data_IF_777893418034
#
_entry.id   IF_777893418034
#
_cell.length_a   1.000
_cell.length_b   1.000
_cell.length_c   1.000
_cell.angle_alpha   90.00
_cell.angle_beta   90.00
_cell.angle_gamma   90.00
#
_symmetry.space_group_name_H-M   'P 1'
#
loop_
_entity.id
_entity.type
_entity.pdbx_description
1 polymer ?
#
# COMPACT_ATOMS: atom_id res chain seq x y z
N UNK A 1 33.61 -28.47 49.32
CA UNK A 1 32.14 -28.40 48.75
C UNK A 1 31.98 -26.57 48.81
N UNK A 2 32.35 -26.24 47.53
CA UNK A 2 32.65 -24.88 47.36
C UNK A 2 32.41 -24.59 45.64
N UNK A 3 32.00 -25.63 44.93
CA UNK A 3 32.01 -25.66 43.67
C UNK A 3 31.08 -26.33 43.17
N UNK A 4 29.77 -26.50 43.75
CA UNK A 4 28.92 -27.07 43.60
C UNK A 4 27.36 -25.74 43.58
N UNK A 5 27.83 -24.70 44.55
CA UNK A 5 27.28 -23.44 44.44
C UNK A 5 26.93 -22.32 43.28
N UNK A 6 28.34 -22.67 42.28
CA UNK A 6 28.58 -21.97 41.73
C UNK A 6 27.83 -22.31 40.41
N UNK A 7 27.70 -23.97 39.73
CA UNK A 7 27.16 -23.99 39.05
C UNK A 7 25.39 -23.55 39.35
N UNK A 8 24.94 -24.00 40.16
CA UNK A 8 23.64 -23.84 40.22
C UNK A 8 23.16 -21.89 39.85
N UNK A 9 24.01 -20.87 40.35
CA UNK A 9 24.22 -19.66 40.24
C UNK A 9 23.71 -19.37 38.20
N UNK A 10 24.95 -20.24 37.47
CA UNK A 10 25.09 -19.69 35.74
C UNK A 10 23.69 -20.68 34.95
N UNK A 11 23.32 -21.67 36.03
CA UNK A 11 22.28 -22.55 35.49
C UNK A 11 20.78 -21.69 35.83
N UNK A 12 20.66 -20.75 36.86
CA UNK A 12 19.52 -19.60 36.68
C UNK A 12 19.57 -18.32 35.82
N UNK A 13 20.77 -17.97 35.44
CA UNK A 13 20.57 -16.53 34.78
C UNK A 13 20.76 -16.65 33.21
N UNK A 14 20.72 -18.26 32.60
CA UNK A 14 20.18 -19.01 31.01
C UNK A 14 18.76 -18.32 31.24
N UNK A 15 17.21 -19.18 31.76
CA UNK A 15 16.26 -18.86 32.36
C UNK A 15 15.49 -17.76 31.90
N UNK A 16 16.29 -16.68 32.15
CA UNK A 16 15.39 -15.33 32.20
C UNK A 16 15.77 -14.99 30.76
N UNK A 17 16.64 -15.38 29.69
CA UNK A 17 17.07 -14.85 28.37
C UNK A 17 15.72 -15.17 27.24
N UNK A 18 14.64 -15.58 27.49
CA UNK A 18 13.33 -15.98 26.99
C UNK A 18 12.84 -14.36 26.98
N UNK A 19 13.54 -13.11 27.49
CA UNK A 19 12.05 -12.09 26.69
C UNK A 19 11.90 -12.33 25.53
N UNK A 20 10.57 -13.23 25.51
CA UNK A 20 9.81 -12.66 23.92
C UNK A 20 9.46 -11.72 22.93
N UNK A 21 10.05 -11.57 22.24
CA UNK A 21 10.38 -10.17 21.29
C UNK A 21 9.46 -10.65 20.78
N UNK A 22 7.89 -9.56 21.51
CA UNK A 22 7.00 -9.76 20.45
C UNK A 22 7.03 -8.98 19.08
N UNK A 23 7.81 -9.05 18.10
CA UNK A 23 8.16 -8.91 17.09
C UNK A 23 6.24 -8.16 16.35
N UNK A 24 6.26 -6.58 16.54
CA UNK A 24 4.99 -6.22 16.07
C UNK A 24 4.68 -6.79 14.79
N UNK A 25 3.15 -6.89 14.60
CA UNK A 25 2.52 -8.09 13.37
C UNK A 25 2.97 -6.49 12.37
N UNK A 26 4.00 -6.89 11.37
CA UNK A 26 3.95 -5.78 10.17
C UNK A 26 2.41 -5.53 9.41
N UNK A 27 2.17 -5.04 9.70
CA UNK A 27 0.92 -4.01 8.85
C UNK A 27 1.49 -4.22 6.89
N UNK A 28 0.64 -4.34 6.41
CA UNK A 28 0.76 -4.09 4.83
C UNK A 28 0.99 -2.15 4.66
N UNK A 29 1.77 -1.66 4.33
CA UNK A 29 2.20 -0.01 4.04
C UNK A 29 2.46 0.07 2.77
N UNK A 30 1.90 1.13 2.02
CA UNK A 30 2.14 1.58 1.16
C UNK A 30 1.62 2.86 0.57
N UNK A 31 2.24 3.70 -0.36
CA UNK A 31 1.88 4.85 -0.73
C UNK A 31 1.60 5.40 -2.28
N UNK A 32 0.49 6.28 -2.61
CA UNK A 32 0.13 6.14 -3.83
C UNK A 32 1.29 7.85 -4.10
N UNK A 33 1.88 7.35 -5.45
CA UNK A 33 2.52 8.16 -6.08
C UNK A 33 2.28 8.83 -7.06
N UNK A 34 2.38 10.27 -7.41
CA UNK A 34 2.02 10.97 -8.61
C UNK A 34 2.63 10.28 -9.82
N UNK A 35 1.59 10.26 -10.49
CA UNK A 35 1.87 9.64 -12.19
C UNK A 35 2.34 10.42 -12.90
N UNK A 36 3.00 9.92 -13.85
CA UNK A 36 3.63 10.63 -14.81
C UNK A 36 2.95 10.04 -16.37
N UNK A 37 3.10 11.19 -17.46
CA UNK A 37 2.71 10.83 -18.66
C UNK A 37 3.78 11.42 -19.79
N UNK A 38 4.30 10.50 -20.44
CA UNK A 38 4.71 9.79 -21.19
C UNK A 38 4.49 9.47 -22.81
N UNK A 39 4.36 10.41 -23.60
CA UNK A 39 3.50 10.53 -24.53
C UNK A 39 1.96 10.15 -24.52
N UNK A 40 1.76 8.96 -24.88
CA UNK A 40 0.04 8.48 -24.67
C UNK A 40 -0.20 7.58 -23.52
N UNK A 41 0.94 7.33 -22.64
CA UNK A 41 0.96 6.40 -21.58
C UNK A 41 0.86 7.01 -20.09
N UNK A 42 0.30 7.16 -19.22
CA UNK A 42 0.20 7.62 -18.19
C UNK A 42 0.77 6.36 -17.37
N UNK A 43 1.26 6.60 -16.74
CA UNK A 43 2.00 5.94 -15.28
C UNK A 43 2.23 5.90 -14.23
N UNK A 44 1.22 5.06 -13.34
CA UNK A 44 0.82 5.47 -12.19
C UNK A 44 1.93 4.71 -11.46
N UNK A 45 1.85 5.24 -10.05
CA UNK A 45 3.33 4.24 -9.01
C UNK A 45 2.74 4.62 -7.93
N UNK A 46 3.26 3.12 -7.68
CA UNK A 46 2.72 2.62 -6.17
C UNK A 46 3.94 2.37 -5.16
N UNK A 47 4.34 3.17 -4.00
CA UNK A 47 5.82 2.74 -3.47
C UNK A 47 5.28 1.88 -1.92
N UNK A 48 5.51 0.45 -1.92
CA UNK A 48 5.47 -0.27 -1.10
C UNK A 48 6.53 -0.60 -0.04
N UNK A 49 6.43 0.25 1.28
CA UNK A 49 7.11 0.16 2.32
C UNK A 49 6.99 -1.23 2.71
N UNK A 50 6.05 -1.60 3.07
CA UNK A 50 5.97 -3.20 3.59
C UNK A 50 4.53 -3.82 3.03
N UNK A 51 5.07 -5.19 2.95
CA UNK A 51 3.68 -5.97 2.24
C UNK A 51 3.01 -6.85 3.27
N UNK A 52 3.50 -6.53 4.68
CA UNK A 52 2.59 -7.74 5.71
C UNK A 52 2.50 -8.69 5.46
N UNK A 53 1.90 -9.55 5.95
CA UNK A 53 2.14 -10.87 6.01
C UNK A 53 -0.01 -11.74 5.49
N UNK A 54 -0.42 -11.00 5.17
CA UNK A 54 -1.36 -11.19 4.57
C UNK A 54 -1.30 -10.88 3.08
N UNK A 55 -1.64 -12.21 1.98
CA UNK A 55 -1.78 -12.14 0.86
C UNK A 55 -2.16 -10.84 0.12
N UNK A 56 -1.60 -9.88 -0.70
CA UNK A 56 -2.20 -9.23 -1.42
C UNK A 56 -3.46 -10.24 -2.90
N UNK A 57 -4.36 -10.20 -2.65
CA UNK A 57 -5.48 -10.67 -4.39
C UNK A 57 -5.14 -9.72 -5.37
N UNK A 58 -5.55 -8.12 -5.10
CA UNK A 58 -5.79 -7.31 -5.82
C UNK A 58 -5.23 -5.69 -5.60
N UNK A 59 -4.77 -5.25 -6.59
CA UNK A 59 -4.08 -3.90 -6.19
C UNK A 59 -4.22 -3.17 -7.23
N UNK A 60 -3.77 -1.88 -7.40
CA UNK A 60 -3.73 -0.58 -8.35
C UNK A 60 -4.22 0.70 -7.69
N UNK A 61 -4.79 1.60 -8.98
CA UNK A 61 -5.49 2.62 -8.49
C UNK A 61 -7.01 2.80 -8.53
N UNK A 62 -7.60 3.46 -7.51
CA UNK A 62 -8.97 3.95 -7.97
C UNK A 62 -9.03 5.33 -8.06
N UNK A 63 -10.01 5.81 -8.80
CA UNK A 63 -9.93 7.16 -8.95
C UNK A 63 -11.19 7.96 -9.23
N UNK A 64 -11.95 9.08 -9.01
CA UNK A 64 -12.94 9.86 -9.64
C UNK A 64 -12.47 10.90 -10.52
N UNK A 65 -13.14 11.18 -11.63
CA UNK A 65 -12.65 12.32 -12.60
C UNK A 65 -14.09 13.20 -12.96
N UNK A 66 -13.75 14.71 -12.94
CA UNK A 66 -14.90 15.46 -12.95
C UNK A 66 -14.83 16.47 -13.91
N UNK A 67 -15.41 17.02 -14.78
CA UNK A 67 -15.64 18.07 -15.80
C UNK A 67 -15.45 19.51 -15.26
N UNK A 68 -14.89 20.57 -15.49
CA UNK A 68 -15.53 22.04 -15.13
C UNK A 68 -16.79 22.22 -14.64
N UNK A 69 -16.78 22.64 -13.82
CA UNK A 69 -18.43 22.92 -13.00
C UNK A 69 -19.29 22.52 -13.68
N UNK A 70 -18.54 20.55 -13.13
CA UNK A 70 -20.01 19.36 -12.73
C UNK A 70 -19.56 20.15 -10.85
N UNK A 71 -21.09 19.85 -10.14
CA UNK A 71 -21.57 19.96 -8.59
C UNK A 71 -20.45 19.03 -8.06
N UNK A 72 -21.07 18.49 -6.99
CA UNK A 72 -20.07 17.83 -5.84
C UNK A 72 -19.16 17.05 -6.24
N UNK A 73 -18.08 16.35 -5.82
CA UNK A 73 -16.86 15.91 -6.47
C UNK A 73 -16.92 14.66 -5.06
N UNK A 74 -17.09 13.57 -4.87
CA UNK A 74 -16.03 12.51 -4.36
C UNK A 74 -14.74 12.69 -4.46
N UNK A 75 -13.87 13.26 -2.84
CA UNK A 75 -12.50 13.57 -3.21
C UNK A 75 -11.84 12.31 -2.86
N UNK A 76 -12.87 10.48 -2.37
CA UNK A 76 -12.00 9.69 -1.42
C UNK A 76 -12.55 8.77 -2.01
N UNK A 77 -11.77 8.51 -3.50
CA UNK A 77 -12.08 7.21 -4.13
C UNK A 77 -12.35 5.81 -3.55
N UNK A 78 -13.12 5.31 -3.76
CA UNK A 78 -13.18 3.62 -2.92
C UNK A 78 -13.38 2.28 -4.11
N UNK A 79 -13.04 1.57 -3.77
CA UNK A 79 -13.12 0.17 -4.60
C UNK A 79 -14.68 0.00 -5.76
N UNK A 80 -15.26 1.22 -5.01
CA UNK A 80 -16.63 0.57 -5.86
C UNK A 80 -16.72 1.89 -7.09
N UNK A 81 -15.62 2.80 -6.52
CA UNK A 81 -15.47 4.13 -7.71
C UNK A 81 -14.58 3.21 -8.98
N UNK A 82 -14.46 4.13 -9.65
CA UNK A 82 -13.28 3.90 -11.17
C UNK A 82 -12.18 3.38 -10.88
N UNK A 83 -11.84 1.92 -11.07
CA UNK A 83 -10.51 1.22 -10.81
C UNK A 83 -10.04 0.95 -12.18
N UNK A 84 -8.21 1.32 -11.82
CA UNK A 84 -7.78 0.43 -12.84
C UNK A 84 -6.87 -0.74 -12.01
N UNK A 85 -6.70 -1.55 -12.46
CA UNK A 85 -5.88 -2.99 -11.68
C UNK A 85 -4.75 -2.65 -12.33
N UNK A 86 -4.00 -3.45 -11.17
CA UNK A 86 -2.05 -3.91 -11.88
C UNK A 86 -2.65 -5.12 -11.90
N UNK A 87 -1.83 -5.56 -13.30
CA UNK A 87 -1.48 -7.39 -13.95
C UNK A 87 -0.14 -7.26 -13.40
N UNK A 88 0.64 -6.89 -12.53
CA UNK A 88 1.97 -7.20 -12.12
C UNK A 88 1.99 -7.79 -11.00
N UNK A 89 3.12 -8.34 -10.10
CA UNK A 89 3.07 -8.81 -8.82
C UNK A 89 3.33 -7.51 -7.94
N UNK A 90 2.40 -7.49 -7.00
CA UNK A 90 2.64 -6.50 -5.59
C UNK A 90 3.77 -6.94 -5.07
N UNK A 91 4.70 -5.82 -5.16
CA UNK A 91 6.39 -6.70 -5.07
C UNK A 91 6.54 -4.81 -3.95
N UNK A 92 7.62 -5.22 -2.86
CA UNK A 92 8.36 -4.11 -2.42
C UNK A 92 8.95 -2.94 -3.10
N UNK A 93 9.36 -1.94 -2.81
CA UNK A 93 9.66 -0.96 -3.48
C UNK A 93 8.66 -0.07 -4.59
N UNK A 94 9.06 0.61 -5.50
CA UNK A 94 7.80 1.61 -6.60
C UNK A 94 7.85 -0.29 -7.79
N UNK A 95 6.41 -0.29 -7.46
CA UNK A 95 5.88 -0.79 -8.87
C UNK A 95 5.04 0.13 -9.13
N UNK A 96 4.93 -0.11 -10.93
CA UNK A 96 4.56 1.32 -12.11
C UNK A 96 3.70 0.46 -13.05
N UNK A 97 3.10 0.94 -13.39
CA UNK A 97 1.82 0.93 -14.31
C UNK A 97 1.54 1.70 -15.68
N UNK A 98 1.71 1.21 -16.90
CA UNK A 98 1.46 2.14 -17.80
C UNK A 98 0.10 1.68 -18.34
N UNK A 99 -0.84 2.67 -18.16
CA UNK A 99 -2.00 3.29 -18.80
C UNK A 99 -1.92 3.30 -19.89
N UNK A 100 -2.52 2.91 -20.98
CA UNK A 100 -2.42 3.32 -22.36
C UNK A 100 -3.88 3.96 -22.95
N UNK A 101 -5.09 3.53 -22.34
CA UNK A 101 -6.17 4.96 -22.53
C UNK A 101 -5.92 6.30 -22.29
N UNK A 102 -6.97 6.93 -22.65
CA UNK A 102 -7.14 8.25 -22.37
C UNK A 102 -8.05 8.43 -21.49
N UNK A 103 -7.03 9.05 -19.91
CA UNK A 103 -7.48 8.91 -18.64
C UNK A 103 -7.62 10.01 -18.48
N UNK A 104 -7.37 11.11 -19.39
CA UNK A 104 -7.98 12.35 -19.05
C UNK A 104 -9.31 12.63 -19.57
N UNK A 105 -9.71 12.34 -21.13
CA UNK A 105 -10.73 12.34 -21.45
C UNK A 105 -11.33 13.68 -21.22
N UNK A 106 -10.76 14.64 -21.46
CA UNK A 106 -11.52 15.95 -21.26
C UNK A 106 -11.91 16.76 -19.85
N UNK A 107 -11.62 15.75 -18.95
CA UNK A 107 -11.78 15.93 -17.37
C UNK A 107 -10.77 16.62 -16.75
N UNK A 108 -11.57 17.46 -15.52
CA UNK A 108 -10.43 18.66 -15.18
C UNK A 108 -9.87 17.96 -13.91
N UNK A 109 -10.67 17.46 -12.83
CA UNK A 109 -10.48 17.54 -11.75
C UNK A 109 -10.26 16.44 -11.62
N UNK A 110 -9.09 15.34 -11.02
CA UNK A 110 -8.96 14.09 -10.70
C UNK A 110 -8.66 14.16 -9.32
N UNK A 111 -9.21 13.07 -8.27
CA UNK A 111 -8.78 12.04 -7.29
C UNK A 111 -8.82 10.86 -7.06
N UNK A 112 -7.80 10.77 -7.14
CA UNK A 112 -7.00 9.02 -6.95
C UNK A 112 -6.10 8.40 -5.61
N UNK A 113 -5.74 7.48 -5.38
CA UNK A 113 -5.08 6.85 -4.59
C UNK A 113 -5.13 5.27 -4.92
N UNK A 114 -3.84 4.91 -4.46
CA UNK A 114 -3.33 2.98 -4.47
C UNK A 114 -4.47 2.53 -3.57
N UNK A 115 -5.16 1.28 -4.13
CA UNK A 115 -5.44 0.67 -2.71
C UNK A 115 -4.97 -0.97 -3.08
N UNK A 116 -5.19 -1.78 -2.04
CA UNK A 116 -4.73 -3.39 -2.12
C UNK A 116 -6.05 -4.47 -1.20
N UNK A 117 -5.97 -5.11 -1.96
CA UNK A 117 -7.36 -5.87 -1.43
C UNK A 117 -6.76 -7.53 -1.19
N UNK A 118 -7.04 -7.45 0.51
CA UNK A 118 -6.15 -8.94 0.69
C UNK A 118 -7.16 -9.92 0.59
N UNK A 119 -6.39 -11.19 1.12
CA UNK A 119 -7.14 -12.38 0.75
C UNK A 119 -8.20 -12.58 2.04
N UNK A 120 -8.54 -11.74 2.82
CA UNK A 120 -9.74 -12.20 3.52
C UNK A 120 -10.93 -10.77 3.28
N UNK A 121 -10.66 -10.29 2.28
CA UNK A 121 -11.50 -8.98 1.72
C UNK A 121 -11.54 -7.76 2.24
N UNK A 122 -10.62 -7.93 3.22
CA UNK A 122 -10.13 -6.45 3.84
C UNK A 122 -9.54 -5.38 2.51
N UNK A 123 -9.71 -3.82 2.51
CA UNK A 123 -9.21 -3.03 1.86
C UNK A 123 -8.74 -2.14 2.01
N UNK A 124 -7.63 -2.16 1.92
CA UNK A 124 -6.20 -0.79 2.49
C UNK A 124 -6.50 0.03 1.25
N UNK A 125 -5.97 1.51 1.70
CA UNK A 125 -5.68 2.70 0.84
C UNK A 125 -4.08 3.52 1.10
N UNK A 126 -3.77 3.86 -0.24
CA UNK A 126 -2.77 4.31 0.05
C UNK A 126 -3.25 6.28 0.36
N UNK A 127 -2.25 6.77 0.25
CA UNK A 127 -2.27 8.57 0.76
C UNK A 127 -3.27 8.79 -0.90
N UNK A 128 -3.91 9.94 -0.83
CA UNK A 128 -4.88 10.45 -1.91
C UNK A 128 -3.72 11.56 -2.60
N UNK A 129 -3.93 11.50 -4.25
CA UNK A 129 -3.36 12.66 -4.25
C UNK A 129 -4.34 13.66 -5.08
N UNK A 130 -4.89 14.71 -5.67
CA UNK A 130 -5.43 15.67 -5.88
C UNK A 130 -4.76 15.86 -6.97
N UNK A 131 -4.86 16.12 -8.27
CA UNK A 131 -4.64 16.82 -9.55
C UNK A 131 -5.68 17.93 -9.98
N UNK A 132 -5.68 18.61 -10.62
CA UNK A 132 -6.40 19.54 -11.71
C UNK A 132 -5.17 19.95 -12.51
N UNK A 133 -6.41 20.00 -14.31
CA UNK A 133 -5.15 20.46 -15.04
C UNK A 133 -6.25 21.06 -15.85
#
# INVERSE_FOLDING_TARGET
>A
MKTLTIAVLSMILLAFSCNDHVIPASELSFKTLPFEHVDTTTIFKIRVDDQGKKPVNEYGIVYTAYFRGVGNHNLDPTVDDSKIKFDTAFMLGINQFGYTKDFINGKTFFYYRAYAILDDGSVIYGNRISLTI
#
